data_IF_265151779605
#
_entry.id   IF_265151779605
#
_cell.length_a   1.000
_cell.length_b   1.000
_cell.length_c   1.000
_cell.angle_alpha   90.00
_cell.angle_beta   90.00
_cell.angle_gamma   90.00
#
_symmetry.space_group_name_H-M   'P 1'
#
loop_
_entity.id
_entity.type
_entity.pdbx_description
1 polymer ?
#
# COMPACT_ATOMS: atom_id res chain seq x y z
N UNK A 1 -22.70 43.37 24.49
CA UNK A 1 -22.71 42.08 24.58
C UNK A 1 -22.27 41.86 23.36
N UNK A 2 -22.85 41.94 22.36
CA UNK A 2 -22.34 41.86 20.64
C UNK A 2 -20.87 42.65 20.74
N UNK A 3 -20.54 43.33 20.75
CA UNK A 3 -18.70 43.94 20.64
C UNK A 3 -17.99 42.73 21.26
N UNK A 4 -18.10 42.29 22.25
CA UNK A 4 -17.25 40.91 23.08
C UNK A 4 -17.29 39.66 21.99
N UNK A 5 -19.02 39.21 21.58
CA UNK A 5 -18.66 38.11 20.84
C UNK A 5 -18.33 38.67 19.88
N UNK A 6 -18.59 39.80 18.95
CA UNK A 6 -17.49 39.95 18.03
C UNK A 6 -16.11 39.64 18.18
N UNK A 7 -15.41 40.51 18.57
CA UNK A 7 -14.01 40.14 19.15
C UNK A 7 -13.56 38.98 19.08
N UNK A 8 -14.25 37.67 20.39
CA UNK A 8 -14.08 36.45 20.48
C UNK A 8 -14.20 35.88 19.00
N UNK A 9 -15.67 36.03 18.41
CA UNK A 9 -15.31 35.74 17.02
C UNK A 9 -14.00 35.92 16.08
N UNK A 10 -13.95 36.89 16.28
CA UNK A 10 -12.91 37.59 15.18
C UNK A 10 -11.20 36.98 15.57
N UNK A 11 -10.86 37.04 16.81
CA UNK A 11 -9.96 36.31 18.16
C UNK A 11 -9.96 34.46 16.93
N UNK A 12 -11.06 33.89 17.45
CA UNK A 12 -11.29 33.03 17.24
C UNK A 12 -11.24 31.98 15.20
N UNK A 13 -11.46 32.79 14.60
CA UNK A 13 -11.07 33.16 13.05
C UNK A 13 -9.79 33.13 12.92
N UNK A 14 -9.02 33.68 13.70
CA UNK A 14 -7.13 34.60 14.00
C UNK A 14 -6.80 33.64 14.17
N UNK A 15 -7.23 32.87 15.46
CA UNK A 15 -6.32 31.24 15.66
C UNK A 15 -6.77 30.09 15.19
N UNK A 16 -7.84 30.18 13.96
CA UNK A 16 -7.47 29.07 13.37
C UNK A 16 -7.00 28.91 11.80
N UNK A 17 -5.98 30.05 11.78
CA UNK A 17 -5.36 30.01 10.51
C UNK A 17 -3.92 29.63 10.36
N UNK A 18 -3.71 29.16 11.78
CA UNK A 18 -2.00 28.97 12.34
C UNK A 18 -1.91 27.51 12.45
N UNK A 19 -3.06 26.77 12.56
CA UNK A 19 -2.61 25.39 12.65
C UNK A 19 -2.53 24.76 11.65
N UNK A 20 -1.14 24.78 10.41
CA UNK A 20 -1.11 23.85 9.45
C UNK A 20 -0.35 22.75 10.16
N UNK A 21 -0.73 21.72 9.77
CA UNK A 21 -0.02 19.92 10.00
C UNK A 21 0.88 19.45 8.66
N UNK A 22 2.04 19.33 9.35
CA UNK A 22 2.43 19.17 7.54
C UNK A 22 2.32 17.52 7.37
N UNK A 23 2.19 17.80 6.21
CA UNK A 23 1.33 16.84 5.76
C UNK A 23 2.12 16.07 4.41
N UNK A 24 1.83 14.48 3.81
CA UNK A 24 2.61 14.23 2.98
C UNK A 24 2.09 13.03 1.77
N UNK A 25 2.63 12.72 0.53
CA UNK A 25 2.22 11.86 -0.15
C UNK A 25 1.90 10.37 0.40
N UNK A 26 1.68 9.41 0.68
CA UNK A 26 2.15 8.18 0.86
C UNK A 26 2.63 6.71 -0.67
N UNK A 27 3.52 6.47 -0.55
CA UNK A 27 3.52 5.85 -1.78
C UNK A 27 3.00 4.36 -2.20
N UNK A 28 2.91 3.70 -2.67
CA UNK A 28 2.58 2.20 -3.12
C UNK A 28 3.84 1.06 -2.71
N UNK A 29 3.13 0.63 -2.49
CA UNK A 29 4.46 -0.68 -1.59
C UNK A 29 5.63 -1.35 -3.01
N UNK A 30 4.92 -1.12 -3.98
CA UNK A 30 6.07 -1.61 -5.24
C UNK A 30 6.65 -0.17 -5.47
N UNK A 31 6.31 0.63 -5.45
CA UNK A 31 7.53 1.73 -5.46
C UNK A 31 8.56 2.02 -4.51
N UNK A 32 8.29 1.70 -2.56
CA UNK A 32 9.01 1.54 -1.56
C UNK A 32 10.00 0.85 -2.42
N UNK A 33 9.71 -0.75 -2.33
CA UNK A 33 10.13 -1.74 -2.87
C UNK A 33 11.27 -1.69 -3.06
N UNK A 34 10.93 -1.24 -4.92
CA UNK A 34 11.23 -1.22 -6.33
C UNK A 34 12.59 -0.06 -6.01
N UNK A 35 12.70 1.27 -5.60
CA UNK A 35 13.31 2.18 -5.02
C UNK A 35 14.16 1.95 -4.11
N UNK A 36 14.22 1.68 -3.25
CA UNK A 36 14.89 0.73 -2.54
C UNK A 36 16.47 -0.02 -2.69
N UNK A 37 17.65 -0.01 -1.92
CA UNK A 37 18.93 -0.70 -2.24
C UNK A 37 18.61 -1.97 -1.34
N UNK A 38 18.46 -1.93 0.02
CA UNK A 38 18.56 -2.75 1.13
C UNK A 38 16.96 -2.90 1.78
N UNK A 39 17.29 -4.83 1.93
CA UNK A 39 15.87 -4.77 2.84
C UNK A 39 16.60 -5.94 3.96
N UNK A 40 16.44 -5.11 5.34
CA UNK A 40 17.35 -6.10 6.31
C UNK A 40 16.15 -5.90 7.27
N UNK A 41 16.48 -7.11 8.37
CA UNK A 41 15.68 -6.69 10.03
C UNK A 41 16.50 -6.05 10.97
N UNK A 42 16.70 -5.09 11.70
CA UNK A 42 17.26 -4.24 12.44
C UNK A 42 16.31 -4.21 13.79
N UNK A 43 17.53 -4.12 14.32
CA UNK A 43 17.23 -3.58 16.51
C UNK A 43 16.92 -1.69 15.98
N UNK A 44 16.02 -1.15 16.76
CA UNK A 44 15.59 0.50 17.03
C UNK A 44 16.62 0.66 18.05
N UNK A 45 17.48 1.48 17.98
CA UNK A 45 18.44 1.71 19.35
C UNK A 45 17.95 3.21 19.96
N UNK A 46 17.69 3.82 19.33
CA UNK A 46 17.06 4.87 19.51
C UNK A 46 16.99 5.96 18.16
N UNK A 47 15.69 6.97 18.17
CA UNK A 47 15.60 7.91 17.40
C UNK A 47 15.51 9.47 18.54
N UNK A 48 15.69 10.33 17.07
CA UNK A 48 15.15 11.71 17.04
C UNK A 48 13.97 11.91 16.35
N UNK A 49 12.52 12.53 16.41
CA UNK A 49 12.01 12.30 15.57
C UNK A 49 12.21 13.61 14.21
N UNK A 50 12.87 14.09 14.54
CA UNK A 50 12.98 15.73 13.82
C UNK A 50 14.57 15.29 13.36
N UNK A 51 15.64 14.63 13.16
CA UNK A 51 16.58 14.03 13.41
C UNK A 51 16.93 12.56 12.31
N UNK A 52 16.82 11.42 12.85
CA UNK A 52 17.14 10.72 12.79
C UNK A 52 16.66 9.53 13.64
N UNK A 53 16.86 8.14 12.93
CA UNK A 53 16.64 6.64 13.53
C UNK A 53 17.92 6.39 13.26
N UNK A 54 18.05 5.55 14.48
CA UNK A 54 19.47 4.86 14.78
C UNK A 54 19.45 3.61 15.01
N UNK A 55 20.13 2.54 14.07
CA UNK A 55 19.61 0.72 13.72
C UNK A 55 20.90 -0.03 14.29
N UNK A 56 20.70 -1.28 14.47
CA UNK A 56 21.48 -1.77 14.02
C UNK A 56 21.14 -3.71 13.65
N UNK A 57 21.67 -3.22 12.50
CA UNK A 57 21.35 -4.62 11.03
C UNK A 57 21.78 -5.56 11.50
N UNK A 58 20.50 -6.93 11.99
CA UNK A 58 20.75 -7.58 12.53
C UNK A 58 20.53 -9.10 11.36
N UNK A 59 19.57 -8.49 10.24
CA UNK A 59 19.50 -9.71 9.45
C UNK A 59 19.69 -8.96 7.97
N UNK A 60 20.48 -9.64 6.80
CA UNK A 60 20.16 -9.01 5.42
C UNK A 60 19.16 -9.70 5.15
N UNK A 61 18.58 -9.72 4.02
CA UNK A 61 17.44 -10.46 3.02
C UNK A 61 17.54 -9.71 1.65
N UNK A 62 18.01 -8.83 1.28
CA UNK A 62 17.85 -8.41 -0.15
C UNK A 62 19.36 -7.24 -0.61
N UNK A 63 19.95 -6.98 -1.67
CA UNK A 63 20.39 -6.22 -1.92
C UNK A 63 21.94 -6.20 -1.50
N UNK A 64 22.67 -5.18 -1.72
CA UNK A 64 24.68 -5.16 -0.99
C UNK A 64 24.69 -5.32 0.01
N UNK A 65 25.38 -5.84 0.39
CA UNK A 65 25.97 -6.60 2.08
C UNK A 65 25.63 -5.13 2.89
N UNK A 66 25.29 -5.04 3.97
CA UNK A 66 24.45 -4.21 5.01
C UNK A 66 25.05 -5.12 6.33
N UNK A 67 25.86 -4.11 7.11
CA UNK A 67 25.82 -4.59 8.26
C UNK A 67 26.55 -3.41 9.50
N UNK A 68 25.83 -4.10 10.85
CA UNK A 68 26.81 -2.68 11.81
C UNK A 68 25.53 -1.53 12.13
N UNK A 69 25.73 -0.92 12.87
CA UNK A 69 24.94 0.41 13.03
C UNK A 69 24.98 1.33 12.15
N UNK A 70 23.85 1.88 11.77
CA UNK A 70 23.64 2.81 10.86
C UNK A 70 22.60 3.86 11.50
N UNK A 71 22.41 5.15 10.93
CA UNK A 71 21.80 6.03 10.75
C UNK A 71 21.00 6.59 9.73
N UNK A 72 19.73 6.57 9.97
CA UNK A 72 18.59 6.94 8.65
C UNK A 72 18.27 7.95 9.24
N UNK A 73 18.57 9.42 8.31
CA UNK A 73 18.33 10.57 8.40
C UNK A 73 17.69 11.47 7.65
N UNK A 74 16.92 10.38 6.40
CA UNK A 74 16.03 11.11 5.64
C UNK A 74 14.75 10.25 4.81
N UNK A 75 14.59 10.77 4.02
CA UNK A 75 13.61 10.30 3.05
C UNK A 75 13.54 10.22 1.62
N UNK A 76 13.36 9.09 1.14
CA UNK A 76 13.37 9.08 -0.25
C UNK A 76 12.48 9.25 -1.53
N UNK A 77 10.83 8.98 -0.61
CA UNK A 77 9.92 9.28 -1.56
C UNK A 77 8.77 10.02 -0.77
N UNK A 78 9.12 10.87 -0.13
CA UNK A 78 8.38 11.96 0.75
C UNK A 78 7.75 13.07 -0.12
N UNK A 79 6.71 13.09 -0.56
CA UNK A 79 6.08 14.33 -1.75
C UNK A 79 5.38 15.25 -0.31
N UNK A 80 5.69 16.70 -0.27
CA UNK A 80 5.14 17.15 0.90
C UNK A 80 3.45 17.40 0.35
N UNK A 81 2.48 18.02 1.04
CA UNK A 81 1.41 18.30 0.83
C UNK A 81 0.85 19.79 1.27
N UNK A 82 1.30 19.57 2.30
CA UNK A 82 1.40 21.17 2.96
C UNK A 82 2.82 21.20 4.23
N UNK A 83 3.03 22.06 4.59
CA UNK A 83 4.65 22.45 5.78
C UNK A 83 3.35 23.32 6.87
N UNK A 84 3.80 23.09 7.94
CA UNK A 84 3.67 23.82 8.76
C UNK A 84 5.02 24.93 9.54
N UNK A 85 5.07 25.71 9.77
CA UNK A 85 6.20 26.34 10.26
C UNK A 85 6.86 25.96 11.58
N UNK A 86 7.67 25.50 11.00
CA UNK A 86 8.64 24.58 12.46
C UNK A 86 8.49 23.30 12.72
N UNK A 87 7.81 22.39 12.09
CA UNK A 87 7.33 20.89 12.49
C UNK A 87 7.81 20.41 10.73
N UNK A 88 8.80 19.09 10.58
CA UNK A 88 8.91 18.41 9.57
C UNK A 88 8.33 17.15 9.48
N UNK A 89 8.52 16.16 8.42
CA UNK A 89 8.11 14.95 8.63
C UNK A 89 9.48 14.36 9.66
N UNK A 90 8.26 13.54 10.33
CA UNK A 90 8.97 13.02 11.93
C UNK A 90 9.71 11.37 12.10
N UNK A 91 10.27 10.67 12.16
CA UNK A 91 10.61 9.37 13.13
C UNK A 91 9.67 8.93 14.01
N UNK A 92 8.62 7.76 13.90
CA UNK A 92 7.98 7.67 14.92
C UNK A 92 8.42 6.16 15.44
N UNK A 93 9.47 5.93 16.38
CA UNK A 93 9.95 4.12 16.40
C UNK A 93 9.38 4.21 17.71
N UNK A 94 8.68 4.86 19.04
CA UNK A 94 8.53 4.82 20.30
C UNK A 94 7.82 3.44 20.40
N UNK A 95 8.35 2.69 20.85
CA UNK A 95 7.84 1.23 21.56
C UNK A 95 8.16 0.26 20.40
N UNK A 96 8.62 0.42 19.63
CA UNK A 96 9.32 -0.56 18.95
C UNK A 96 10.78 -1.42 18.46
N UNK A 97 11.06 -2.43 19.25
CA UNK A 97 12.21 -2.93 19.15
C UNK A 97 13.10 -3.20 18.05
N UNK A 98 12.08 -3.59 17.21
CA UNK A 98 13.03 -3.79 16.05
C UNK A 98 11.55 -4.20 14.93
N UNK A 99 12.48 -3.33 13.26
CA UNK A 99 11.35 -3.74 11.88
C UNK A 99 12.56 -4.24 11.09
N UNK A 100 11.96 -4.54 10.29
CA UNK A 100 12.27 -4.80 8.64
C UNK A 100 12.03 -3.48 7.97
N UNK A 101 13.46 -3.33 7.39
CA UNK A 101 13.45 -1.69 6.58
C UNK A 101 13.85 -1.73 5.23
N UNK A 102 13.37 -1.36 4.39
CA UNK A 102 13.25 -0.76 3.54
C UNK A 102 14.29 0.42 3.47
N UNK A 103 15.71 0.22 2.54
CA UNK A 103 16.59 1.67 2.78
C UNK A 103 17.42 1.72 1.18
N UNK A 104 17.58 3.08 0.88
CA UNK A 104 17.85 3.54 0.07
C UNK A 104 19.09 4.61 0.49
N UNK A 105 20.24 4.78 -0.58
CA UNK A 105 21.27 5.98 -0.29
C UNK A 105 20.75 6.89 -1.15
N UNK A 106 20.73 8.31 -0.76
CA UNK A 106 20.31 9.44 -1.97
C UNK A 106 21.81 10.13 -2.01
N UNK A 107 21.73 10.67 -3.05
CA UNK A 107 22.91 11.52 -3.62
C UNK A 107 23.74 11.72 -2.62
N UNK A 108 23.72 12.29 -1.44
CA UNK A 108 24.37 12.54 -0.14
C UNK A 108 24.95 11.28 0.18
N UNK A 109 24.96 9.97 0.26
CA UNK A 109 25.49 8.57 0.95
C UNK A 109 24.70 8.38 2.25
N UNK A 110 23.62 9.47 2.06
CA UNK A 110 22.82 9.28 3.31
C UNK A 110 21.72 8.33 3.23
N UNK A 111 21.21 7.64 4.53
CA UNK A 111 20.24 6.27 4.56
C UNK A 111 18.84 6.76 5.11
N UNK A 112 18.24 6.44 4.13
CA UNK A 112 16.84 6.74 4.07
C UNK A 112 15.67 5.84 4.41
N UNK A 113 14.80 6.19 4.73
CA UNK A 113 13.66 5.43 4.13
C UNK A 113 12.80 6.12 3.47
N UNK A 114 11.45 5.46 2.66
CA UNK A 114 10.40 5.81 2.11
C UNK A 114 9.60 7.35 2.52
N UNK A 115 9.48 7.20 3.57
CA UNK A 115 8.20 8.72 4.61
C UNK A 115 7.89 8.02 5.68
N UNK A 116 8.23 8.81 6.51
CA UNK A 116 7.88 9.04 7.84
C UNK A 116 6.82 7.38 8.50
N UNK A 117 5.60 7.29 7.52
CA UNK A 117 5.07 5.70 7.75
C UNK A 117 5.21 4.68 7.02
N UNK A 118 6.12 4.66 5.81
CA UNK A 118 6.56 3.39 4.69
C UNK A 118 7.96 3.83 4.88
N UNK A 119 7.88 2.66 4.68
CA UNK A 119 9.70 1.97 4.53
C UNK A 119 10.08 1.03 5.45
N UNK A 120 9.30 0.46 6.66
CA UNK A 120 9.63 -0.40 7.65
C UNK A 120 8.03 -0.70 7.74
N UNK A 121 8.34 -2.19 8.12
CA UNK A 121 7.16 -2.97 9.02
C UNK A 121 8.04 -3.16 10.33
N UNK A 122 6.70 -2.83 11.13
CA UNK A 122 7.34 -2.70 12.61
C UNK A 122 6.59 -4.62 13.41
N UNK A 123 7.81 -5.38 14.31
CA UNK A 123 8.07 -6.70 14.47
C UNK A 123 7.63 -6.10 16.41
N UNK A 124 6.22 -6.27 16.52
CA UNK A 124 5.68 -6.12 17.80
C UNK A 124 4.81 -7.38 18.55
N UNK A 125 5.18 -8.08 19.52
CA UNK A 125 4.43 -9.11 20.19
C UNK A 125 4.64 -9.92 19.20
N UNK A 126 5.92 -10.29 18.26
CA UNK A 126 6.28 -11.37 17.99
C UNK A 126 5.66 -11.52 16.05
N UNK A 127 4.72 -10.47 16.03
CA UNK A 127 4.32 -10.52 14.98
C UNK A 127 4.83 -9.07 14.13
N UNK A 128 4.41 -9.65 12.57
CA UNK A 128 4.69 -8.18 11.80
C UNK A 128 3.81 -7.44 11.13
N UNK A 129 3.65 -6.11 11.25
CA UNK A 129 3.10 -5.18 10.83
C UNK A 129 3.38 -5.07 9.48
N UNK A 130 2.83 -5.53 8.27
CA UNK A 130 3.57 -5.67 7.01
C UNK A 130 2.19 -5.48 5.66
N UNK A 131 3.30 -3.72 5.66
CA UNK A 131 2.75 -3.22 4.60
C UNK A 131 3.04 -3.95 2.49
N UNK A 132 2.05 -4.78 1.66
CA UNK A 132 1.70 -5.41 1.28
C UNK A 132 1.41 -4.49 -0.01
N UNK A 133 0.33 -3.11 -0.05
CA UNK A 133 0.01 -2.84 -0.73
C UNK A 133 -0.06 -1.36 -0.70
N UNK A 134 -0.65 -0.47 0.69
CA UNK A 134 -0.50 1.05 1.09
C UNK A 134 -0.53 0.40 2.69
N UNK A 135 0.34 1.98 2.91
CA UNK A 135 0.66 2.04 4.25
C UNK A 135 -0.39 2.08 5.35
N UNK A 136 -2.18 2.24 4.67
CA UNK A 136 -3.18 2.68 4.96
C UNK A 136 -3.69 0.92 5.55
N UNK A 137 -3.34 -0.03 5.17
CA UNK A 137 -3.37 -1.54 4.83
C UNK A 137 -2.63 -2.36 4.79
N UNK A 138 -2.03 -2.62 6.63
CA UNK A 138 -1.33 -3.32 7.10
C UNK A 138 -1.55 -4.74 7.14
N UNK A 139 -1.30 -6.16 7.08
CA UNK A 139 -0.91 -7.02 7.61
C UNK A 139 -0.63 -8.10 8.53
N UNK A 140 -1.50 -8.19 10.17
CA UNK A 140 -0.28 -8.83 11.06
C UNK A 140 -0.41 -10.63 10.51
N UNK A 141 1.10 -10.50 10.05
CA UNK A 141 1.57 -11.65 9.89
C UNK A 141 2.54 -12.57 10.80
N UNK A 142 3.12 -13.63 10.99
CA UNK A 142 4.34 -14.12 11.11
C UNK A 142 5.28 -13.82 10.29
N UNK A 143 6.54 -13.72 11.25
CA UNK A 143 7.65 -13.21 10.62
C UNK A 143 7.98 -13.75 9.79
N UNK A 144 8.52 -15.47 9.79
CA UNK A 144 8.70 -16.52 8.59
C UNK A 144 8.23 -16.21 7.42
N UNK A 145 6.59 -15.81 7.82
CA UNK A 145 5.64 -15.67 6.48
C UNK A 145 6.64 -14.39 5.54
N UNK A 146 6.16 -13.02 6.11
CA UNK A 146 6.75 -11.62 5.84
C UNK A 146 7.73 -11.94 4.80
N UNK A 147 8.99 -12.82 5.98
CA UNK A 147 10.52 -12.61 5.55
C UNK A 147 10.59 -13.16 3.98
N UNK A 148 10.12 -14.49 3.90
CA UNK A 148 9.98 -15.39 2.50
C UNK A 148 9.12 -14.29 1.56
N UNK A 149 7.66 -13.70 1.58
CA UNK A 149 7.29 -13.30 0.78
C UNK A 149 7.48 -11.89 0.54
N UNK A 150 8.33 -11.10 1.30
CA UNK A 150 8.45 -9.79 1.43
C UNK A 150 9.99 -9.94 0.25
N UNK A 151 10.80 -10.92 0.71
CA UNK A 151 12.28 -11.29 0.28
C UNK A 151 11.92 -11.35 -0.79
N UNK A 152 11.20 -12.54 -1.60
CA UNK A 152 10.79 -12.76 -3.01
C UNK A 152 10.38 -11.88 -3.87
N UNK A 153 9.43 -10.70 -2.84
CA UNK A 153 9.20 -9.74 -4.08
C UNK A 153 9.97 -8.64 -3.78
N UNK A 154 10.85 -8.64 -2.77
CA UNK A 154 12.46 -7.72 -3.05
C UNK A 154 12.89 -7.91 -4.21
N UNK A 155 13.37 -9.26 -4.10
CA UNK A 155 14.21 -10.20 -5.17
C UNK A 155 13.84 -10.12 -6.75
N UNK A 156 12.41 -10.14 -6.89
CA UNK A 156 12.09 -9.66 -8.01
C UNK A 156 11.54 -8.49 -8.69
N UNK A 157 11.61 -8.06 -7.81
CA UNK A 157 12.02 -5.99 -8.01
C UNK A 157 13.33 -5.55 -8.68
N UNK A 158 14.31 -6.35 -8.51
CA UNK A 158 15.76 -6.39 -8.62
C UNK A 158 16.38 -7.54 -9.29
N UNK A 159 15.59 -8.31 -9.60
CA UNK A 159 16.04 -9.37 -11.02
C UNK A 159 16.90 -10.18 -10.45
N UNK A 160 16.79 -10.38 -9.36
CA UNK A 160 17.14 -11.54 -7.91
C UNK A 160 16.80 -12.69 -8.23
N UNK A 161 16.59 -13.87 -8.18
CA UNK A 161 16.56 -15.10 -8.04
C UNK A 161 15.41 -15.43 -6.43
N UNK A 162 14.12 -15.76 -6.75
CA UNK A 162 13.80 -16.26 -5.04
C UNK A 162 12.84 -17.81 -5.21
N UNK A 163 12.37 -18.51 -3.93
CA UNK A 163 12.01 -19.67 -4.06
C UNK A 163 10.46 -19.34 -4.46
N UNK A 164 10.64 -19.80 -5.40
CA UNK A 164 9.12 -19.93 -6.14
C UNK A 164 8.18 -21.48 -5.71
N UNK A 165 8.42 -22.38 -5.24
CA UNK A 165 8.08 -23.70 -4.76
C UNK A 165 7.60 -23.18 -3.33
N UNK A 166 8.25 -22.10 -2.26
CA UNK A 166 7.52 -21.49 -1.15
C UNK A 166 6.15 -21.05 -1.52
N UNK A 167 6.23 -20.01 -2.58
CA UNK A 167 5.31 -19.12 -3.04
C UNK A 167 4.26 -19.73 -3.60
N UNK A 168 4.49 -21.04 -4.34
CA UNK A 168 3.39 -21.90 -4.63
C UNK A 168 2.37 -22.64 -3.76
N UNK A 169 3.33 -23.34 -2.93
CA UNK A 169 2.67 -23.69 -1.81
C UNK A 169 2.03 -22.53 -1.06
N UNK A 170 2.93 -21.66 -0.72
CA UNK A 170 1.63 -20.82 0.59
C UNK A 170 0.20 -20.08 -0.52
N UNK A 171 0.39 -19.90 -1.55
CA UNK A 171 -0.77 -19.12 -2.06
C UNK A 171 -1.78 -20.56 -2.55
N UNK A 172 -1.14 -21.41 -3.14
CA UNK A 172 -2.54 -22.62 -3.08
C UNK A 172 -2.65 -23.01 -1.65
N UNK A 173 -2.06 -23.20 -0.75
CA UNK A 173 -2.75 -23.00 0.29
C UNK A 173 -3.76 -22.09 1.15
N UNK A 174 -3.36 -20.82 0.84
CA UNK A 174 -4.26 -19.74 1.02
C UNK A 174 -5.60 -19.79 0.28
N UNK A 175 -5.22 -19.46 -1.05
CA UNK A 175 -6.37 -19.13 -1.87
C UNK A 175 -7.03 -20.52 -2.83
N UNK A 176 -6.89 -22.04 -1.79
CA UNK A 176 -8.06 -22.86 -2.35
C UNK A 176 -9.03 -23.21 -1.23
N UNK A 177 -9.02 -22.39 -0.16
CA UNK A 177 -10.04 -21.80 0.84
C UNK A 177 -11.26 -21.00 0.39
N UNK A 178 -12.03 -21.19 0.44
CA UNK A 178 -13.20 -19.64 0.45
C UNK A 178 -12.46 -18.72 1.20
N UNK A 179 -12.91 -17.08 0.28
CA UNK A 179 -12.41 -15.64 1.10
C UNK A 179 -12.87 -15.74 2.53
N UNK A 180 -12.02 -15.71 3.47
CA UNK A 180 -12.15 -15.12 4.95
C UNK A 180 -12.32 -13.83 5.48
N UNK A 181 -13.45 -13.38 6.02
CA UNK A 181 -14.26 -11.93 6.33
C UNK A 181 -12.90 -11.92 7.45
N UNK A 182 -12.60 -10.47 7.82
CA UNK A 182 -11.70 -9.76 9.04
C UNK A 182 -12.84 -9.85 9.97
N UNK A 183 -12.33 -10.28 11.16
CA UNK A 183 -13.30 -10.49 12.64
C UNK A 183 -12.02 -10.30 13.52
N UNK A 184 -12.80 -9.51 14.49
CA UNK A 184 -11.88 -9.02 16.02
C UNK A 184 -12.61 -10.26 16.68
N UNK A 185 -13.52 -10.83 16.70
CA UNK A 185 -13.58 -11.90 17.33
C UNK A 185 -13.03 -13.62 16.97
N UNK A 186 -12.48 -13.56 16.06
CA UNK A 186 -11.98 -14.66 15.29
C UNK A 186 -10.60 -14.55 14.94
N UNK A 187 -9.95 -15.01 15.85
CA UNK A 187 -7.98 -14.92 15.37
C UNK A 187 -7.86 -16.08 14.42
N UNK A 188 -8.58 -16.84 14.54
CA UNK A 188 -7.97 -18.01 13.28
C UNK A 188 -8.41 -17.61 11.60
N UNK A 189 -9.68 -16.93 11.48
CA UNK A 189 -10.52 -16.50 10.83
C UNK A 189 -9.59 -15.09 10.26
N UNK A 190 -9.07 -14.24 11.03
CA UNK A 190 -8.56 -13.02 10.74
C UNK A 190 -6.96 -13.34 10.06
N UNK A 191 -6.31 -14.50 10.95
CA UNK A 191 -5.48 -14.56 10.30
C UNK A 191 -5.33 -15.47 8.74
N UNK A 192 -6.11 -16.07 8.38
CA UNK A 192 -6.78 -16.93 7.32
C UNK A 192 -7.13 -15.69 6.75
N UNK A 193 -7.64 -14.30 6.50
CA UNK A 193 -7.81 -13.41 5.79
C UNK A 193 -6.50 -12.30 5.65
N UNK A 194 -5.73 -12.82 6.47
CA UNK A 194 -4.26 -11.53 6.38
C UNK A 194 -3.12 -12.42 5.28
N UNK A 195 -3.58 -13.99 5.69
CA UNK A 195 -2.78 -14.70 4.47
C UNK A 195 -2.74 -14.75 3.39
N UNK A 196 -4.60 -14.70 3.54
CA UNK A 196 -5.54 -14.61 1.61
C UNK A 196 -4.70 -13.49 1.06
N UNK A 197 -4.73 -12.20 1.86
CA UNK A 197 -4.13 -10.79 1.40
C UNK A 197 -2.54 -11.10 0.94
N UNK A 198 -2.24 -11.40 1.32
CA UNK A 198 -0.85 -11.71 1.20
C UNK A 198 -0.36 -12.35 0.29
N UNK A 199 -1.26 -13.85 0.08
CA UNK A 199 -1.18 -14.45 -1.02
C UNK A 199 -1.64 -13.61 -2.60
N UNK A 200 -2.49 -13.12 -2.32
CA UNK A 200 -3.12 -11.88 -3.54
C UNK A 200 -2.11 -10.99 -3.73
N UNK A 201 -1.84 -10.26 -2.77
CA UNK A 201 -0.71 -9.24 -3.31
C UNK A 201 0.76 -9.86 -3.89
N UNK A 202 0.95 -10.54 -3.25
CA UNK A 202 2.55 -12.07 -3.75
C UNK A 202 2.09 -12.00 -5.11
N UNK A 203 0.72 -12.62 -6.02
CA UNK A 203 0.74 -12.75 -7.21
C UNK A 203 0.81 -11.84 -8.04
N UNK A 204 0.60 -10.34 -7.33
CA UNK A 204 0.40 -9.26 -8.20
C UNK A 204 2.11 -8.93 -8.21
N UNK A 205 2.45 -8.54 -7.32
CA UNK A 205 4.04 -8.18 -6.98
C UNK A 205 4.90 -8.75 -7.56
N UNK A 206 4.99 -10.62 -7.83
CA UNK A 206 5.71 -11.43 -8.78
C UNK A 206 5.32 -12.20 -10.31
N UNK A 207 4.07 -11.52 -10.56
CA UNK A 207 3.93 -12.12 -11.77
C UNK A 207 3.16 -13.23 -11.77
N UNK A 208 2.91 -13.72 -11.29
CA UNK A 208 2.43 -15.45 -11.04
C UNK A 208 1.22 -15.91 -11.90
N UNK A 209 1.63 -16.76 -12.68
CA UNK A 209 0.62 -17.16 -13.31
C UNK A 209 -0.05 -18.83 -13.02
N UNK A 210 -1.24 -19.45 -13.44
CA UNK A 210 -1.58 -20.91 -12.97
C UNK A 210 -2.71 -20.59 -11.70
N UNK A 211 -3.32 -19.42 -11.02
CA UNK A 211 -4.20 -19.08 -9.86
C UNK A 211 -5.16 -17.99 -10.20
N UNK A 212 -5.70 -18.14 -11.90
CA UNK A 212 -6.48 -16.99 -12.15
C UNK A 212 -8.20 -18.02 -11.63
N UNK A 213 -8.46 -18.93 -11.49
CA UNK A 213 -9.52 -19.69 -10.81
C UNK A 213 -9.75 -19.42 -9.35
N UNK A 214 -8.48 -19.39 -9.19
CA UNK A 214 -8.11 -19.24 -7.34
C UNK A 214 -8.71 -17.73 -6.82
N UNK A 215 -8.41 -16.68 -8.17
CA UNK A 215 -8.21 -15.10 -7.92
C UNK A 215 -10.04 -15.17 -7.54
N UNK A 216 -10.93 -15.46 -8.97
CA UNK A 216 -12.36 -14.78 -9.20
C UNK A 216 -12.88 -15.13 -7.77
N UNK A 217 -12.82 -15.81 -6.87
CA UNK A 217 -13.76 -15.88 -5.75
C UNK A 217 -13.69 -15.02 -5.33
N UNK A 218 -12.37 -14.25 -4.77
CA UNK A 218 -12.16 -13.40 -4.03
C UNK A 218 -12.33 -11.74 -4.63
N UNK A 219 -12.40 -11.59 -6.07
CA UNK A 219 -12.90 -10.62 -6.41
C UNK A 219 -14.81 -10.52 -6.43
N UNK A 220 -15.78 -11.75 -6.69
CA UNK A 220 -16.53 -11.79 -6.22
C UNK A 220 -17.03 -11.87 -5.13
N UNK A 221 -16.34 -11.56 -3.93
CA UNK A 221 -16.54 -11.46 -2.56
C UNK A 221 -17.32 -10.05 -2.17
N UNK A 222 -18.70 -9.83 -2.37
CA UNK A 222 -19.24 -8.30 -2.51
C UNK A 222 -19.21 -7.80 -1.04
N UNK A 223 -18.70 -8.56 -0.04
CA UNK A 223 -19.00 -8.12 1.35
C UNK A 223 -17.54 -8.23 1.98
N UNK A 224 -15.98 -8.40 0.75
CA UNK A 224 -15.04 -8.03 1.52
C UNK A 224 -14.49 -7.34 0.59
N UNK A 225 -14.44 -6.10 0.40
CA UNK A 225 -13.66 -5.18 0.06
C UNK A 225 -12.32 -4.92 -0.53
N UNK A 226 -11.65 -5.55 0.52
CA UNK A 226 -10.54 -5.80 0.70
C UNK A 226 -9.23 -7.12 0.21
N UNK A 227 -10.78 -7.86 0.19
CA UNK A 227 -10.29 -9.38 -0.45
C UNK A 227 -10.45 -8.83 -2.40
N UNK A 228 -11.44 -7.89 -2.91
CA UNK A 228 -11.61 -7.90 -3.96
C UNK A 228 -10.35 -6.69 -4.78
N UNK A 229 -10.12 -5.82 -3.87
CA UNK A 229 -9.02 -4.76 -4.05
C UNK A 229 -7.41 -5.89 -4.51
N UNK A 230 -7.46 -6.87 -3.43
CA UNK A 230 -6.15 -8.02 -3.84
C UNK A 230 -6.15 -8.37 -4.54
N UNK A 231 -7.17 -9.10 -5.22
CA UNK A 231 -7.61 -9.52 -6.12
C UNK A 231 -7.43 -9.36 -7.74
N UNK A 232 -8.25 -7.85 -7.86
CA UNK A 232 -8.03 -6.88 -8.93
C UNK A 232 -6.97 -6.99 -8.83
N UNK A 233 -5.94 -6.52 -8.36
CA UNK A 233 -4.68 -6.44 -8.93
C UNK A 233 -3.95 -7.51 -9.15
N UNK A 234 -3.86 -8.57 -7.93
CA UNK A 234 -3.16 -9.75 -8.87
C UNK A 234 -3.87 -10.61 -10.15
N UNK A 235 -5.33 -10.02 -10.64
CA UNK A 235 -5.38 -10.24 -11.97
C UNK A 235 -4.43 -9.52 -13.26
N UNK A 236 -3.35 -8.28 -12.68
CA UNK A 236 -2.89 -8.24 -13.82
C UNK A 236 -1.88 -9.10 -14.28
N UNK A 237 -1.43 -10.36 -13.73
CA UNK A 237 -1.09 -11.51 -14.71
C UNK A 237 -1.45 -12.02 -15.47
N UNK A 238 -2.91 -11.77 -15.77
CA UNK A 238 -3.80 -12.11 -16.47
C UNK A 238 -4.11 -11.02 -18.22
N UNK A 239 -3.36 -11.04 -18.48
CA UNK A 239 -4.14 -10.52 -19.89
C UNK A 239 -4.81 -11.30 -20.70
N UNK A 240 -5.91 -11.56 -20.54
CA UNK A 240 -6.51 -12.17 -21.62
C UNK A 240 -8.36 -11.58 -21.77
N UNK A 241 -8.68 -12.26 -23.13
CA UNK A 241 -10.28 -11.68 -23.24
C UNK A 241 -10.67 -11.65 -22.29
N UNK A 242 -10.81 -12.83 -21.36
CA UNK A 242 -11.53 -13.17 -20.12
C UNK A 242 -11.63 -12.05 -18.96
N UNK A 243 -10.63 -11.86 -18.50
CA UNK A 243 -9.62 -11.19 -17.45
C UNK A 243 -9.94 -9.67 -17.31
N UNK A 244 -10.17 -9.39 -18.75
CA UNK A 244 -10.70 -8.00 -19.05
C UNK A 244 -12.26 -8.25 -19.24
N UNK A 245 -12.78 -9.04 -19.48
CA UNK A 245 -14.19 -8.85 -19.10
C UNK A 245 -14.54 -9.19 -17.78
N UNK A 246 -14.30 -9.51 -17.26
CA UNK A 246 -14.36 -9.66 -15.76
C UNK A 246 -14.04 -7.84 -14.93
N UNK A 247 -13.10 -8.10 -15.05
CA UNK A 247 -12.60 -6.61 -15.21
C UNK A 247 -13.80 -5.60 -15.17
N UNK A 248 -14.36 -5.50 -16.24
CA UNK A 248 -14.61 -4.57 -16.94
C UNK A 248 -16.48 -4.71 -16.56
N UNK A 249 -16.70 -6.20 -16.08
CA UNK A 249 -18.08 -6.28 -15.46
C UNK A 249 -18.11 -5.56 -14.03
N UNK A 250 -16.76 -5.88 -13.46
CA UNK A 250 -16.65 -4.73 -11.99
C UNK A 250 -16.79 -3.01 -11.99
N UNK A 251 -16.32 -2.76 -13.33
CA UNK A 251 -16.16 -1.11 -13.37
C UNK A 251 -17.70 -1.03 -13.70
N UNK A 252 -18.65 -1.59 -14.56
CA UNK A 252 -19.76 -1.16 -14.71
C UNK A 252 -20.87 -1.51 -13.66
N UNK A 253 -20.35 -2.66 -12.92
CA UNK A 253 -21.77 -3.15 -12.12
C UNK A 253 -22.00 -2.19 -11.08
N UNK A 254 -23.10 -1.30 -10.63
CA UNK A 254 -23.59 -0.35 -10.19
C UNK A 254 -23.02 -0.84 -8.38
N UNK A 255 -23.35 -1.98 -8.04
CA UNK A 255 -23.33 -2.56 -6.39
C UNK A 255 -21.89 -2.64 -6.72
N UNK A 256 -20.68 -2.58 -7.29
CA UNK A 256 -19.16 -2.51 -7.15
C UNK A 256 -19.02 -1.19 -6.01
N UNK A 257 -18.11 -1.39 -5.15
CA UNK A 257 -17.66 0.27 -4.35
C UNK A 257 -16.58 0.82 -5.67
N UNK A 258 -16.92 2.25 -5.68
CA UNK A 258 -15.80 2.86 -6.40
C UNK A 258 -14.19 2.85 -6.26
N UNK A 259 -14.18 2.60 -5.03
CA UNK A 259 -12.50 2.22 -4.45
C UNK A 259 -12.35 1.05 -5.55
N UNK A 260 -12.99 -0.13 -5.49
CA UNK A 260 -12.87 -1.59 -6.08
C UNK A 260 -12.73 -1.34 -7.38
N UNK A 261 -13.68 -0.45 -8.14
CA UNK A 261 -13.75 -0.32 -9.57
C UNK A 261 -12.64 1.00 -10.27
N UNK A 262 -11.59 2.10 -9.20
CA UNK A 262 -10.56 2.45 -9.78
C UNK A 262 -9.41 1.48 -9.46
N UNK A 263 -9.33 0.33 -9.08
CA UNK A 263 -8.12 -0.81 -8.79
C UNK A 263 -8.58 -1.50 -9.83
N UNK A 264 -9.85 -2.09 -10.66
CA UNK A 264 -10.14 -2.83 -11.47
C UNK A 264 -9.51 -2.02 -13.28
N UNK A 265 -9.71 -0.74 -13.12
CA UNK A 265 -9.22 0.31 -13.87
C UNK A 265 -7.96 0.46 -14.10
N UNK A 266 -7.35 0.82 -13.14
CA UNK A 266 -5.68 0.36 -13.11
C UNK A 266 -5.48 -0.73 -13.70
N UNK A 267 -5.64 -1.69 -13.10
CA UNK A 267 -5.15 -3.25 -13.38
C UNK A 267 -5.42 -3.20 -15.20
N UNK A 268 -6.74 -3.21 -15.59
CA UNK A 268 -7.07 -2.75 -16.84
C UNK A 268 -6.61 -1.78 -17.47
N UNK A 269 -5.59 -0.63 -17.36
CA UNK A 269 -4.98 0.07 -17.78
C UNK A 269 -3.74 -0.26 -18.61
N UNK A 270 -3.10 -1.38 -17.40
CA UNK A 270 -1.57 -2.26 -17.75
C UNK A 270 -1.72 -2.98 -18.64
N UNK A 271 -3.13 -3.56 -19.65
CA UNK A 271 -2.76 -4.34 -20.57
C UNK A 271 -3.20 -3.75 -22.10
N UNK A 272 -3.59 -2.44 -22.23
CA UNK A 272 -3.42 -1.26 -23.47
C UNK A 272 -4.91 -2.12 -24.13
N UNK A 273 -5.95 -2.28 -23.46
CA UNK A 273 -6.91 -2.43 -23.82
C UNK A 273 -7.75 -1.99 -24.70
N UNK A 274 -7.32 -1.99 -25.89
CA UNK A 274 -7.67 -1.82 -27.18
C UNK A 274 -9.18 -1.68 -27.91
N UNK A 275 -9.55 -2.83 -27.64
CA UNK A 275 -10.55 -3.88 -27.92
C UNK A 275 -11.66 -3.39 -27.46
N UNK A 276 -11.29 -2.93 -25.80
CA UNK A 276 -12.55 -2.20 -25.21
C UNK A 276 -12.96 -1.05 -25.52
N UNK A 277 -12.12 0.13 -25.97
CA UNK A 277 -12.57 1.18 -26.04
C UNK A 277 -13.84 2.12 -25.85
N UNK A 278 -14.54 1.68 -26.69
CA UNK A 278 -15.79 2.01 -26.59
C UNK A 278 -16.44 1.82 -25.77
N UNK A 279 -16.96 0.25 -25.07
CA UNK A 279 -17.27 -0.07 -23.90
C UNK A 279 -16.81 0.97 -22.78
N UNK A 280 -15.63 1.15 -22.70
CA UNK A 280 -15.12 2.17 -21.54
C UNK A 280 -15.24 3.70 -21.85
N UNK A 281 -15.60 3.71 -23.38
CA UNK A 281 -16.07 5.46 -23.30
C UNK A 281 -17.29 5.49 -22.65
N UNK A 282 -18.24 4.15 -23.01
CA UNK A 282 -20.05 3.94 -22.70
C UNK A 282 -20.07 4.47 -21.12
N UNK A 283 -18.75 3.09 -20.31
CA UNK A 283 -18.64 3.13 -18.62
C UNK A 283 -18.52 4.54 -18.19
N UNK A 284 -17.26 5.56 -19.19
CA UNK A 284 -17.37 6.94 -18.60
C UNK A 284 -18.58 7.64 -18.43
N UNK A 285 -19.13 7.55 -19.09
CA UNK A 285 -20.38 8.75 -19.13
C UNK A 285 -21.46 8.69 -18.48
N UNK A 286 -21.29 7.40 -17.81
CA UNK A 286 -21.76 7.16 -16.23
C UNK A 286 -21.25 7.20 -15.30
N UNK A 287 -19.83 7.04 -15.38
CA UNK A 287 -19.20 7.23 -14.17
C UNK A 287 -19.39 7.88 -12.92
N UNK A 288 -19.39 7.54 -11.72
CA UNK A 288 -18.99 8.20 -10.50
C UNK A 288 -18.32 9.41 -10.39
N UNK A 289 -18.33 10.78 -10.14
CA UNK A 289 -17.43 11.58 -9.79
C UNK A 289 -16.88 12.10 -8.71
N UNK A 290 -17.88 10.96 -7.87
CA UNK A 290 -17.75 11.25 -5.95
C UNK A 290 -16.47 10.89 -5.44
N UNK A 291 -15.78 11.51 -4.34
CA UNK A 291 -14.67 11.30 -4.34
C UNK A 291 -14.87 9.71 -3.56
N UNK A 292 -13.62 8.90 -3.72
CA UNK A 292 -13.23 7.85 -2.73
C UNK A 292 -11.67 7.74 -2.47
N UNK A 293 -11.41 6.93 -1.66
CA UNK A 293 -10.00 6.75 -0.76
C UNK A 293 -10.37 5.43 0.06
N UNK A 294 -8.93 5.42 0.80
CA UNK A 294 -8.65 4.14 1.72
C UNK A 294 -9.35 3.58 2.23
N UNK A 295 -10.61 4.48 3.45
CA UNK A 295 -11.60 4.23 3.92
C UNK A 295 -10.85 4.41 5.45
N UNK A 296 -11.63 5.23 6.52
CA UNK A 296 -11.30 5.29 7.67
C UNK A 296 -10.96 6.80 8.17
N UNK A 297 -11.35 6.70 9.16
CA UNK A 297 -11.36 8.68 10.18
C UNK A 297 -10.60 8.18 11.13
N UNK A 298 -9.26 6.89 11.40
CA UNK A 298 -8.68 6.61 12.40
C UNK A 298 -7.04 7.20 11.90
N UNK A 299 -6.86 7.90 10.64
CA UNK A 299 -5.67 8.15 10.02
C UNK A 299 -4.57 9.03 10.83
N UNK A 300 -3.51 8.52 10.23
CA UNK A 300 -2.74 9.88 10.47
C UNK A 300 -3.35 10.77 10.07
N UNK A 301 -3.24 11.96 10.79
CA UNK A 301 -4.34 13.40 9.65
C UNK A 301 -3.20 14.09 8.58
N UNK A 302 -2.03 13.27 9.01
CA UNK A 302 -0.70 14.18 7.91
C UNK A 302 -0.75 13.50 6.56
N UNK A 303 -1.50 12.13 6.18
CA UNK A 303 -1.03 11.62 5.09
C UNK A 303 -2.47 11.97 4.31
N UNK A 304 -2.04 12.91 3.25
CA UNK A 304 -2.52 13.44 2.10
C UNK A 304 -3.18 12.95 0.63
N UNK A 305 -2.87 11.38 0.87
CA UNK A 305 -2.72 10.32 -0.61
C UNK A 305 -4.04 11.18 -1.12
N UNK A 306 -4.19 11.65 -2.26
CA UNK A 306 -5.58 11.59 -2.96
C UNK A 306 -5.77 10.21 -3.65
N UNK A 307 -6.68 10.06 -4.15
CA UNK A 307 -7.22 8.42 -5.00
C UNK A 307 -8.29 8.92 -6.23
N UNK A 308 -8.21 8.16 -7.20
CA UNK A 308 -9.06 9.35 -8.26
C UNK A 308 -10.50 8.96 -8.19
N UNK A 309 -11.68 9.82 -8.40
CA UNK A 309 -12.90 9.31 -8.85
C UNK A 309 -12.99 8.13 -9.98
N UNK A 310 -13.78 7.41 -10.02
CA UNK A 310 -13.95 6.59 -10.73
C UNK A 310 -14.14 7.45 -12.15
N UNK A 311 -14.97 8.20 -12.36
CA UNK A 311 -14.89 9.13 -13.96
C UNK A 311 -13.23 9.57 -14.18
N UNK A 312 -12.45 10.16 -13.19
CA UNK A 312 -11.09 10.35 -13.50
C UNK A 312 -10.36 9.09 -13.84
N UNK A 313 -10.38 7.75 -13.72
CA UNK A 313 -9.82 7.11 -13.45
C UNK A 313 -9.76 6.66 -15.21
N UNK A 314 -11.31 6.30 -15.57
CA UNK A 314 -11.61 6.06 -16.66
C UNK A 314 -11.49 7.12 -17.35
N UNK A 315 -11.17 8.46 -17.46
CA UNK A 315 -11.13 9.54 -18.39
C UNK A 315 -9.34 9.47 -18.79
N UNK A 316 -8.63 9.02 -18.02
CA UNK A 316 -6.99 8.73 -17.89
C UNK A 316 -7.22 7.34 -18.49
N UNK A 317 -7.72 6.41 -18.32
CA UNK A 317 -7.41 5.14 -19.05
C UNK A 317 -8.04 5.17 -20.98
N UNK A 318 -9.35 6.08 -20.71
CA UNK A 318 -9.63 5.98 -22.28
C UNK A 318 -9.01 6.80 -23.36
N UNK A 319 -8.23 8.15 -22.42
CA UNK A 319 -6.81 8.75 -22.90
C UNK A 319 -5.87 8.20 -23.52
N UNK A 320 -5.30 7.03 -22.54
CA UNK A 320 -4.29 6.53 -22.77
C UNK A 320 -4.01 4.80 -24.15
N UNK A 321 -5.55 4.82 -24.37
CA UNK A 321 -5.65 3.90 -25.38
C UNK A 321 -5.49 4.64 -26.87
N UNK A 322 -4.17 4.55 -27.58
CA UNK A 322 -4.34 5.10 -28.81
C UNK A 322 -5.00 4.22 -29.62
#
# INVERSE_FOLDING_TARGET
MLKLKLALLTLLIFLSVCVKATTWDEPWQDQVVKKSEYFVLAKVLGFDANKNVTINILKQFGGQPLSGKISITNFYLLSLCSESAGEGPEFHFKGIDSCYFFIKKNSKNEYCIATPTTGFAAKIDGQVYATYRHSYHQALIEPDIYEKTMTAIFNNYHGLPYDKTYLNTFINKYLSIKPAAYSNSDEKQTAVFFNQHVALESIYHLGLTGYYGKILPFLDDEKNFHSQVSAARALTAYNTAESKKVLLSKITKSSTGNFVKVICIWTLKTYHPTELKQQLINAELTASSKENGFGGNIMDPRVCTQFPTVKKALTELVASIK
#
